data_IF_403599224096
#
_entry.id   IF_403599224096
#
_cell.length_a   1.000
_cell.length_b   1.000
_cell.length_c   1.000
_cell.angle_alpha   90.00
_cell.angle_beta   90.00
_cell.angle_gamma   90.00
#
_symmetry.space_group_name_H-M   'P 1'
#
loop_
_entity.id
_entity.type
_entity.pdbx_description
1 polymer ?
#
# COMPACT_ATOMS: atom_id res chain seq x y z
N UNK A 1 5.59 -25.61 -4.05
CA UNK A 1 5.63 -24.63 -5.13
C UNK A 1 4.66 -23.59 -4.21
N UNK A 2 5.98 -22.31 -3.95
CA UNK A 2 5.40 -21.07 -3.69
C UNK A 2 5.09 -20.27 -5.16
N UNK A 3 3.42 -20.33 -5.09
CA UNK A 3 2.90 -19.00 -6.18
C UNK A 3 3.12 -17.83 -5.96
N UNK A 4 4.30 -17.48 -6.92
CA UNK A 4 4.53 -15.61 -7.14
C UNK A 4 3.31 -15.37 -7.72
N UNK A 5 2.69 -14.54 -6.97
CA UNK A 5 1.79 -13.74 -7.49
C UNK A 5 2.15 -12.54 -7.85
N UNK A 6 2.50 -12.93 -9.33
CA UNK A 6 2.73 -12.02 -10.32
C UNK A 6 1.32 -10.82 -10.17
N UNK A 7 1.81 -9.31 -9.38
CA UNK A 7 0.88 -8.62 -9.74
C UNK A 7 0.00 -8.29 -11.23
N UNK A 8 -0.94 -8.72 -11.52
CA UNK A 8 -1.83 -8.34 -12.19
C UNK A 8 -1.85 -6.84 -12.91
N UNK A 9 -0.90 -6.10 -12.44
CA UNK A 9 -0.61 -4.70 -12.41
C UNK A 9 0.21 -4.06 -13.76
N UNK A 10 -0.86 -4.31 -14.91
CA UNK A 10 -0.10 -4.01 -16.21
C UNK A 10 -0.92 -3.21 -16.71
N UNK A 11 -2.59 -2.74 -16.02
CA UNK A 11 -2.94 -1.63 -16.71
C UNK A 11 -4.14 -0.65 -15.85
N UNK A 12 -4.00 -0.26 -14.51
CA UNK A 12 -4.56 0.39 -13.56
C UNK A 12 -3.13 1.39 -13.54
N UNK A 13 -3.61 2.92 -14.12
CA UNK A 13 -2.46 3.58 -13.64
C UNK A 13 -3.23 4.14 -11.91
N UNK A 14 -2.04 3.72 -11.29
CA UNK A 14 -1.84 3.74 -9.68
C UNK A 14 -0.10 3.82 -9.50
N UNK A 15 -0.48 4.03 -8.00
CA UNK A 15 0.86 4.19 -7.00
C UNK A 15 1.18 3.19 -6.67
N UNK A 16 2.20 2.46 -6.49
CA UNK A 16 3.01 1.37 -6.23
C UNK A 16 4.42 1.62 -5.25
N UNK A 17 3.93 1.16 -3.79
CA UNK A 17 4.87 1.11 -2.66
C UNK A 17 5.41 -0.13 -2.71
N UNK A 18 6.32 -0.44 -2.50
CA UNK A 18 6.84 -1.42 -1.48
C UNK A 18 7.72 -1.27 -0.80
N UNK A 19 7.14 -1.76 0.61
CA UNK A 19 7.69 -1.27 2.12
C UNK A 19 8.71 -2.90 2.41
N UNK A 20 10.05 -2.78 3.28
CA UNK A 20 10.39 -3.89 3.58
C UNK A 20 10.41 -3.55 5.36
N UNK A 21 9.79 -2.91 6.02
CA UNK A 21 9.32 -2.48 7.10
C UNK A 21 8.91 -4.31 7.78
N UNK A 22 9.46 -3.99 9.30
CA UNK A 22 8.87 -5.41 9.70
C UNK A 22 7.74 -5.59 9.95
N UNK A 23 7.11 -4.29 9.98
CA UNK A 23 5.21 -4.15 10.24
C UNK A 23 5.29 -2.46 9.74
N UNK A 24 4.19 -2.22 8.92
CA UNK A 24 4.27 -1.35 8.28
C UNK A 24 3.35 -0.22 8.84
N UNK A 25 3.47 0.76 9.42
CA UNK A 25 2.92 1.55 11.01
C UNK A 25 2.39 2.49 9.91
N UNK A 26 0.94 3.28 10.63
CA UNK A 26 0.49 3.97 10.41
C UNK A 26 1.23 5.47 9.63
N UNK A 27 2.17 6.05 10.71
CA UNK A 27 3.26 6.70 10.05
C UNK A 27 3.90 6.91 8.84
N UNK A 28 4.05 5.38 8.61
CA UNK A 28 4.74 5.28 6.81
C UNK A 28 3.75 5.43 5.95
N UNK A 29 2.10 5.04 6.07
CA UNK A 29 0.84 4.79 5.45
C UNK A 29 0.61 6.45 4.98
N UNK A 30 0.88 7.33 5.88
CA UNK A 30 0.41 8.87 6.25
C UNK A 30 1.45 8.99 5.44
N UNK A 31 2.49 9.08 5.66
CA UNK A 31 3.40 10.09 4.91
C UNK A 31 3.57 9.70 3.20
N UNK A 32 3.50 8.11 2.93
CA UNK A 32 2.92 8.02 1.52
C UNK A 32 2.23 8.61 1.24
N UNK A 33 0.65 8.54 1.79
CA UNK A 33 -0.01 9.02 1.05
C UNK A 33 -0.31 10.52 1.25
N UNK A 34 0.10 11.17 2.00
CA UNK A 34 0.46 12.68 1.71
C UNK A 34 1.69 12.91 0.63
N UNK A 35 2.36 12.41 0.63
CA UNK A 35 3.83 12.35 -0.82
C UNK A 35 3.05 12.55 -1.69
N UNK A 36 1.81 11.88 -2.32
CA UNK A 36 1.06 11.92 -3.62
C UNK A 36 0.12 13.11 -4.56
N UNK A 37 0.78 14.36 -3.63
CA UNK A 37 0.64 15.69 -4.23
C UNK A 37 0.21 15.72 -5.45
N UNK A 38 1.32 15.37 -6.59
CA UNK A 38 0.94 15.73 -8.40
C UNK A 38 0.39 14.34 -9.17
N UNK A 39 -0.40 13.35 -7.83
CA UNK A 39 -0.80 12.50 -8.61
C UNK A 39 -2.19 12.05 -7.50
N UNK A 40 -2.88 13.35 -7.28
CA UNK A 40 -3.98 13.32 -6.78
C UNK A 40 -5.24 12.86 -7.49
N UNK A 41 -6.44 11.77 -7.35
CA UNK A 41 -6.96 10.50 -8.10
C UNK A 41 -6.40 9.47 -8.87
N UNK A 42 -4.97 9.44 -8.04
CA UNK A 42 -5.32 7.85 -8.92
C UNK A 42 -5.01 6.80 -7.12
N UNK A 43 -5.56 5.63 -7.29
CA UNK A 43 -5.21 4.74 -6.23
C UNK A 43 -4.06 4.39 -5.32
N UNK A 44 -3.57 3.92 -4.34
CA UNK A 44 -2.50 3.98 -3.86
C UNK A 44 -2.69 3.28 -3.37
N UNK A 45 -1.52 2.47 -3.56
CA UNK A 45 -1.18 0.54 -3.79
C UNK A 45 0.07 0.49 -2.56
N UNK A 46 -0.35 0.02 -1.78
CA UNK A 46 1.01 -0.14 -0.60
C UNK A 46 1.17 -1.92 -0.43
N UNK A 47 2.50 -2.37 -0.77
CA UNK A 47 2.35 -3.71 -0.58
C UNK A 47 3.84 -3.70 0.60
N UNK A 48 3.43 -4.82 1.78
CA UNK A 48 4.32 -5.48 2.62
C UNK A 48 4.53 -6.83 2.61
N UNK A 49 5.90 -7.21 2.65
CA UNK A 49 6.33 -8.69 3.09
C UNK A 49 6.06 -8.90 4.62
N UNK A 50 5.91 -8.10 5.30
CA UNK A 50 5.30 -8.05 6.81
C UNK A 50 4.26 -7.93 7.68
N UNK A 51 3.60 -7.36 6.96
CA UNK A 51 1.98 -6.61 7.16
C UNK A 51 2.37 -5.85 7.57
N UNK A 52 0.59 -5.23 8.55
CA UNK A 52 0.25 -4.02 8.43
C UNK A 52 -0.14 -3.72 9.98
N UNK A 53 0.24 -2.51 10.72
CA UNK A 53 -0.26 -2.35 11.89
C UNK A 53 -1.98 -1.81 11.83
N UNK A 54 -2.32 -2.14 13.12
CA UNK A 54 -3.88 -1.99 13.33
C UNK A 54 -4.23 -0.74 12.93
N UNK A 55 -3.36 0.81 12.89
CA UNK A 55 -3.44 2.17 12.76
C UNK A 55 -3.00 1.89 11.47
N UNK A 56 -2.15 1.59 10.96
CA UNK A 56 -2.05 1.46 9.20
C UNK A 56 -3.54 0.98 8.45
N UNK A 57 -4.28 -0.32 8.90
CA UNK A 57 -5.81 -0.57 8.46
C UNK A 57 -6.42 0.43 8.14
N UNK A 58 -6.95 0.75 9.39
CA UNK A 58 -7.52 2.16 9.87
C UNK A 58 -7.48 3.08 9.16
N UNK A 59 -6.78 3.82 8.83
CA UNK A 59 -5.84 5.16 8.39
C UNK A 59 -6.30 4.21 6.72
N UNK A 60 -6.22 3.24 5.80
CA UNK A 60 -6.22 3.24 4.80
C UNK A 60 -7.80 3.00 4.80
N UNK A 61 -8.66 2.63 5.34
CA UNK A 61 -10.16 2.14 5.61
C UNK A 61 -10.84 4.00 5.52
N UNK A 62 -10.24 4.96 6.51
CA UNK A 62 -10.46 6.02 6.00
C UNK A 62 -10.45 6.96 5.18
N UNK A 63 -9.41 6.88 4.82
CA UNK A 63 -9.33 7.57 3.48
C UNK A 63 -9.66 6.90 2.09
N UNK A 64 -10.40 5.47 2.56
CA UNK A 64 -11.28 5.12 1.00
C UNK A 64 -10.35 4.88 -0.12
N UNK A 65 -8.90 5.42 -0.72
CA UNK A 65 -8.46 4.80 -2.26
C UNK A 65 -7.21 4.89 -1.50
N UNK A 66 -6.71 3.98 -0.36
CA UNK A 66 -5.36 3.57 -0.24
C UNK A 66 -5.97 1.53 -0.12
N UNK A 67 -5.50 1.11 -0.88
CA UNK A 67 -5.22 -0.47 -1.06
C UNK A 67 -4.10 -0.81 -0.19
N UNK A 68 -3.65 -2.15 0.62
CA UNK A 68 -2.69 -2.60 1.23
C UNK A 68 -2.60 -3.99 1.13
N UNK A 69 -2.04 -4.54 0.59
CA UNK A 69 -1.48 -6.26 -0.27
C UNK A 69 -0.11 -6.68 0.66
N UNK A 70 -0.52 -7.58 1.42
CA UNK A 70 0.37 -8.50 1.86
C UNK A 70 1.11 -9.36 0.97
N UNK A 71 2.71 -9.69 0.99
CA UNK A 71 3.05 -10.25 0.05
C UNK A 71 3.54 -11.73 0.94
N UNK A 72 2.96 -12.92 0.77
CA UNK A 72 2.99 -14.11 1.26
C UNK A 72 3.95 -14.86 0.19
#
# INVERSE_FOLDING_TARGET
MPKIFRPLIRSLPGIEVKNWERQVGESTVEKIYYARWRRKGYPLWIFSYSGFTQGAIEFAVEMGDIELYEIV
#
